data_IF_817281714754
#
_entry.id   IF_817281714754
#
_cell.length_a   1.000
_cell.length_b   1.000
_cell.length_c   1.000
_cell.angle_alpha   90.00
_cell.angle_beta   90.00
_cell.angle_gamma   90.00
#
_symmetry.space_group_name_H-M   'P 1'
#
loop_
_entity.id
_entity.type
_entity.pdbx_description
1 polymer ?
#
# COMPACT_ATOMS: atom_id res chain seq x y z
N UNK A 1 -10.08 -27.75 8.48
CA UNK A 1 -9.45 -27.04 8.40
C UNK A 1 -8.98 -26.18 7.16
N UNK A 2 -8.70 -25.01 6.67
CA UNK A 2 -7.86 -24.28 5.29
C UNK A 2 -6.66 -23.73 6.32
N UNK A 3 -5.40 -23.58 5.75
CA UNK A 3 -4.72 -23.21 6.59
C UNK A 3 -3.71 -22.51 5.92
N UNK A 4 -3.80 -21.17 5.51
CA UNK A 4 -3.13 -19.89 5.37
C UNK A 4 -1.80 -19.85 5.77
N UNK A 5 -0.55 -20.00 5.01
CA UNK A 5 1.02 -19.71 5.79
C UNK A 5 1.05 -18.06 5.26
N UNK A 6 1.64 -17.05 6.25
CA UNK A 6 2.10 -15.85 6.64
C UNK A 6 3.84 -16.15 7.08
N UNK A 7 4.25 -15.26 6.31
CA UNK A 7 5.86 -14.74 6.87
C UNK A 7 5.47 -13.27 7.22
N UNK A 8 5.68 -12.30 8.34
CA UNK A 8 4.99 -11.37 8.71
C UNK A 8 6.35 -10.41 9.65
N UNK A 9 6.30 -9.12 9.30
CA UNK A 9 7.30 -8.59 10.19
C UNK A 9 6.31 -8.33 11.85
N UNK A 10 6.71 -9.00 12.80
CA UNK A 10 5.90 -8.95 13.92
C UNK A 10 7.14 -8.19 14.77
N UNK A 11 8.27 -8.01 14.18
CA UNK A 11 9.38 -7.09 14.96
C UNK A 11 9.99 -6.54 13.65
N UNK A 12 11.51 -5.54 14.34
CA UNK A 12 12.25 -4.98 13.41
C UNK A 12 11.44 -3.76 13.12
N UNK A 13 12.16 -2.83 12.07
CA UNK A 13 11.90 -1.64 11.23
C UNK A 13 10.72 -1.64 10.64
N UNK A 14 10.13 -2.67 10.55
CA UNK A 14 8.12 -2.66 9.47
C UNK A 14 7.33 -3.57 11.14
N UNK A 15 7.75 -3.35 11.90
CA UNK A 15 7.07 -3.91 12.82
C UNK A 15 5.17 -3.55 12.77
N UNK A 16 5.11 -2.09 12.97
CA UNK A 16 3.77 -1.55 12.73
C UNK A 16 3.44 -1.98 11.86
N UNK A 17 3.84 -2.04 10.59
CA UNK A 17 2.66 -2.43 9.38
C UNK A 17 2.70 -3.85 9.44
N UNK A 18 3.54 -4.61 9.65
CA UNK A 18 3.37 -6.18 10.22
C UNK A 18 2.34 -6.63 11.01
N UNK A 19 1.91 -5.66 11.82
CA UNK A 19 0.73 -5.83 12.77
C UNK A 19 -0.68 -5.43 11.89
N UNK A 20 -0.15 -4.02 11.45
CA UNK A 20 -1.38 -3.73 10.87
C UNK A 20 -2.06 -4.91 9.80
N UNK A 21 -0.30 -5.47 8.70
CA UNK A 21 -1.18 -6.70 7.71
C UNK A 21 -1.65 -7.83 8.42
N UNK A 22 -1.23 -8.27 9.85
CA UNK A 22 -1.50 -9.40 10.69
C UNK A 22 -3.28 -9.27 11.11
N UNK A 23 -3.67 -7.94 11.40
CA UNK A 23 -4.98 -7.48 11.97
C UNK A 23 -5.88 -7.35 11.35
N UNK A 24 -5.24 -7.22 9.84
CA UNK A 24 -6.02 -7.06 8.61
C UNK A 24 -6.33 -9.03 8.32
N UNK A 25 -5.80 -9.33 8.30
CA UNK A 25 -6.01 -10.78 7.98
C UNK A 25 -6.22 -11.57 9.46
N UNK A 26 -6.98 -11.21 9.86
CA UNK A 26 -7.12 -11.97 11.52
C UNK A 26 -8.74 -11.73 11.23
N UNK A 27 -8.74 -10.01 11.02
CA UNK A 27 -10.12 -9.43 10.88
C UNK A 27 -10.86 -10.22 10.01
N UNK A 28 -10.39 -10.49 8.58
CA UNK A 28 -11.06 -11.23 7.60
C UNK A 28 -11.43 -12.86 7.62
N UNK A 29 -10.44 -13.66 8.13
CA UNK A 29 -10.47 -15.06 8.61
C UNK A 29 -11.53 -15.32 10.30
N UNK A 30 -11.59 -13.99 10.82
CA UNK A 30 -12.84 -14.55 11.83
C UNK A 30 -13.81 -13.90 11.34
N UNK A 31 -13.93 -12.82 10.51
CA UNK A 31 -15.32 -12.52 9.98
C UNK A 31 -15.97 -13.86 8.90
N UNK A 32 -15.65 -14.16 8.01
CA UNK A 32 -15.65 -15.52 7.06
C UNK A 32 -15.89 -16.85 7.96
N UNK A 33 -14.91 -16.84 9.20
CA UNK A 33 -15.15 -17.97 9.97
C UNK A 33 -16.94 -17.85 10.82
N UNK A 34 -17.31 -17.06 11.61
CA UNK A 34 -18.10 -16.53 11.75
C UNK A 34 -19.43 -16.51 10.78
N UNK A 35 -19.39 -16.36 9.62
CA UNK A 35 -20.68 -16.69 8.39
C UNK A 35 -20.23 -18.38 8.29
N UNK A 36 -20.03 -19.27 8.96
CA UNK A 36 -20.25 -21.07 8.79
C UNK A 36 -18.35 -20.85 7.93
N UNK A 37 -17.79 -19.65 7.84
CA UNK A 37 -16.44 -20.67 6.68
C UNK A 37 -16.39 -20.38 5.27
N UNK A 38 -15.66 -21.17 4.59
CA UNK A 38 -15.69 -21.35 3.43
C UNK A 38 -16.21 -22.68 2.71
N UNK A 39 -17.04 -22.47 1.51
CA UNK A 39 -17.85 -23.31 1.10
C UNK A 39 -17.01 -24.78 0.08
N UNK A 40 -16.14 -25.96 0.30
CA UNK A 40 -15.88 -26.52 -0.76
C UNK A 40 -16.38 -27.34 -0.94
N UNK A 41 -16.60 -28.34 -2.12
CA UNK A 41 -17.23 -29.94 -2.55
C UNK A 41 -18.16 -30.21 -1.80
N UNK A 42 -19.36 -29.26 -1.43
CA UNK A 42 -20.20 -29.69 -0.19
C UNK A 42 -19.73 -29.54 0.91
N UNK A 43 -18.51 -29.29 1.11
CA UNK A 43 -18.13 -28.95 3.14
C UNK A 43 -17.91 -27.66 3.35
N UNK A 44 -18.10 -27.39 4.44
CA UNK A 44 -17.47 -25.98 5.01
C UNK A 44 -16.07 -26.33 5.62
N UNK A 45 -15.23 -25.28 5.57
CA UNK A 45 -13.86 -25.34 6.26
C UNK A 45 -13.99 -23.57 7.04
N UNK A 46 -13.42 -24.13 7.95
CA UNK A 46 -12.61 -22.50 8.58
C UNK A 46 -11.44 -22.62 8.12
N UNK A 47 -11.21 -21.37 7.83
CA UNK A 47 -9.66 -20.58 7.54
C UNK A 47 -8.91 -20.33 9.04
N UNK A 48 -7.93 -20.44 9.20
CA UNK A 48 -6.55 -20.74 10.13
C UNK A 48 -5.36 -19.99 9.22
N UNK A 49 -4.76 -18.89 9.72
CA UNK A 49 -3.51 -18.42 9.22
C UNK A 49 -2.39 -18.97 10.24
N UNK A 50 -1.43 -19.63 9.77
CA UNK A 50 -0.09 -19.64 10.26
C UNK A 50 0.97 -18.79 10.12
N UNK A 51 1.52 -17.84 11.49
CA UNK A 51 2.61 -17.10 11.35
C UNK A 51 3.52 -17.38 11.68
N UNK A 52 4.67 -16.66 11.70
CA UNK A 52 5.87 -16.93 11.56
C UNK A 52 6.73 -14.90 11.35
N UNK A 53 7.06 -15.19 12.61
CA UNK A 53 8.08 -13.10 12.79
C UNK A 53 9.12 -13.26 12.02
N UNK A 54 9.51 -12.42 10.63
CA UNK A 54 10.17 -12.56 9.68
C UNK A 54 11.42 -11.40 10.12
N UNK A 55 11.14 -11.20 11.09
CA UNK A 55 12.19 -9.93 11.54
C UNK A 55 12.06 -8.57 10.75
N UNK A 56 11.28 -8.50 10.03
CA UNK A 56 11.64 -7.53 8.97
C UNK A 56 13.20 -7.83 8.15
N UNK A 57 13.36 -9.22 7.78
CA UNK A 57 14.71 -9.22 7.05
C UNK A 57 14.10 -10.09 5.75
N UNK A 58 14.74 -9.95 4.51
CA UNK A 58 14.66 -10.89 3.42
C UNK A 58 14.97 -12.05 3.62
N UNK A 59 16.40 -12.67 4.15
CA UNK A 59 16.99 -13.63 4.44
C UNK A 59 15.84 -15.07 5.56
N UNK A 60 15.12 -14.13 6.30
CA UNK A 60 14.10 -14.91 7.32
C UNK A 60 13.35 -14.86 6.55
N UNK A 61 12.34 -14.44 5.69
CA UNK A 61 11.02 -14.66 5.19
C UNK A 61 11.10 -15.47 4.04
N UNK A 62 12.42 -15.45 3.25
CA UNK A 62 12.85 -16.49 2.73
C UNK A 62 12.54 -18.67 3.33
N UNK A 63 13.28 -18.08 4.53
CA UNK A 63 13.86 -19.26 5.39
C UNK A 63 12.59 -19.91 5.58
N UNK A 64 11.75 -18.76 6.42
CA UNK A 64 10.29 -19.50 6.88
C UNK A 64 9.05 -19.71 5.77
N UNK A 65 9.21 -18.94 5.04
CA UNK A 65 8.33 -19.53 3.51
C UNK A 65 8.71 -21.10 3.30
N UNK A 66 9.80 -21.47 2.83
CA UNK A 66 10.26 -22.81 2.75
C UNK A 66 9.89 -23.51 4.02
N UNK A 67 10.01 -23.42 5.11
CA UNK A 67 9.60 -23.96 6.40
C UNK A 67 7.86 -23.60 5.86
N UNK A 68 6.86 -22.85 6.02
CA UNK A 68 5.97 -23.22 6.10
C UNK A 68 5.67 -24.08 5.03
N UNK A 69 6.05 -24.01 3.82
CA UNK A 69 5.83 -25.13 2.70
C UNK A 69 6.13 -26.35 3.04
N UNK A 70 7.69 -26.45 3.36
CA UNK A 70 7.69 -28.12 3.63
C UNK A 70 7.91 -28.94 4.89
N UNK A 71 7.47 -27.78 5.78
CA UNK A 71 7.85 -28.33 7.25
C UNK A 71 5.90 -28.43 7.89
N UNK A 72 5.21 -27.20 7.23
CA UNK A 72 4.18 -27.15 7.77
C UNK A 72 2.77 -28.03 6.63
N UNK A 73 3.33 -27.64 5.58
CA UNK A 73 2.53 -28.55 4.34
C UNK A 73 1.73 -27.44 3.84
N UNK A 74 2.00 -26.31 4.16
CA UNK A 74 0.89 -25.03 3.85
C UNK A 74 1.27 -25.07 2.07
N UNK A 75 -0.09 -25.35 1.58
CA UNK A 75 -0.49 -24.62 0.44
C UNK A 75 -1.05 -23.65 -0.17
N UNK A 76 -1.21 -22.71 0.54
CA UNK A 76 -1.34 -21.43 0.23
C UNK A 76 -0.53 -19.96 1.37
N UNK A 77 -0.48 -18.88 0.21
CA UNK A 77 -0.01 -18.32 1.18
C UNK A 77 -0.32 -16.71 1.30
N UNK A 78 -0.22 -15.92 2.30
CA UNK A 78 -0.69 -14.53 2.13
C UNK A 78 1.05 -14.11 2.22
N UNK A 79 1.23 -12.83 1.21
CA UNK A 79 2.16 -12.24 1.44
C UNK A 79 2.20 -11.59 2.58
N UNK A 80 4.02 -11.34 2.80
CA UNK A 80 4.53 -9.91 3.89
C UNK A 80 4.37 -9.04 3.88
N UNK A 81 4.77 -8.13 4.56
CA UNK A 81 4.91 -6.71 4.17
C UNK A 81 5.97 -5.85 3.77
N UNK A 82 6.02 -5.57 2.82
CA UNK A 82 7.07 -4.83 1.70
C UNK A 82 7.36 -5.02 0.82
N UNK A 83 7.68 -4.43 -0.48
CA UNK A 83 8.03 -5.26 -1.66
C UNK A 83 9.21 -5.76 -1.22
N UNK A 84 10.05 -5.54 -0.54
CA UNK A 84 11.35 -6.11 -0.55
C UNK A 84 11.57 -7.78 -0.10
N UNK A 85 10.60 -7.68 0.99
CA UNK A 85 9.94 -8.91 1.59
C UNK A 85 9.49 -9.57 0.61
N UNK A 86 8.98 -9.32 0.17
CA UNK A 86 8.24 -9.91 -1.22
C UNK A 86 8.49 -10.70 -2.10
N UNK A 87 9.61 -9.59 -2.75
CA UNK A 87 11.04 -10.08 -3.74
C UNK A 87 11.57 -11.67 -3.20
N UNK A 88 11.78 -11.45 -1.97
CA UNK A 88 12.60 -12.80 -1.52
C UNK A 88 11.83 -13.83 -1.22
N UNK A 89 10.79 -13.47 -1.17
CA UNK A 89 9.63 -14.81 -0.69
C UNK A 89 9.46 -15.69 -2.49
N UNK A 90 9.26 -14.67 -3.17
CA UNK A 90 8.53 -15.08 -4.54
C UNK A 90 9.15 -16.50 -5.27
N UNK A 91 10.71 -16.52 -5.29
CA UNK A 91 11.25 -17.81 -5.79
C UNK A 91 11.03 -19.21 -5.09
N UNK A 92 10.45 -19.33 -3.70
CA UNK A 92 10.18 -19.86 -2.41
C UNK A 92 8.46 -20.31 -3.32
N UNK A 93 7.85 -19.48 -3.40
CA UNK A 93 6.51 -19.83 -3.84
C UNK A 93 6.16 -20.26 -5.41
N UNK A 94 7.04 -19.49 -5.73
CA UNK A 94 6.88 -20.08 -7.32
C UNK A 94 7.52 -21.31 -7.58
N UNK A 95 8.45 -22.16 -7.22
CA UNK A 95 9.73 -23.31 -7.04
C UNK A 95 8.52 -24.38 -6.39
N UNK A 96 7.55 -24.47 -5.42
CA UNK A 96 6.63 -25.24 -4.46
C UNK A 96 5.10 -24.83 -5.29
N UNK A 97 5.02 -24.00 -6.50
CA UNK A 97 3.94 -24.12 -7.08
C UNK A 97 2.73 -23.83 -5.68
N UNK A 98 3.22 -22.48 -5.30
CA UNK A 98 1.75 -22.08 -3.68
C UNK A 98 1.74 -21.27 -4.26
N UNK A 99 0.27 -20.99 -4.25
CA UNK A 99 -0.30 -19.50 -4.70
C UNK A 99 -0.91 -18.68 -3.26
N UNK A 100 -0.01 -17.10 -3.92
CA UNK A 100 0.56 -16.40 -2.83
C UNK A 100 -0.45 -15.06 -3.41
N UNK A 101 -1.08 -14.50 -2.43
CA UNK A 101 -2.01 -13.40 -2.53
C UNK A 101 -1.54 -12.13 -1.56
N UNK A 102 -1.25 -11.16 -2.23
CA UNK A 102 -0.16 -10.17 -1.72
C UNK A 102 -0.75 -9.05 -1.25
N UNK A 103 -1.39 -8.93 -0.30
CA UNK A 103 -1.88 -7.25 0.35
C UNK A 103 -0.95 -6.10 0.58
N UNK A 104 0.28 -6.24 0.53
CA UNK A 104 1.72 -5.15 0.60
C UNK A 104 2.99 -4.96 -0.06
N UNK A 105 3.29 -6.04 -1.09
CA UNK A 105 4.19 -5.67 -1.67
C UNK A 105 3.78 -4.92 -3.06
N UNK A 106 3.99 -3.64 -3.22
CA UNK A 106 3.54 -2.64 -4.66
C UNK A 106 4.32 -3.00 -5.88
N UNK A 107 5.82 -3.07 -5.86
CA UNK A 107 6.29 -2.98 -6.48
C UNK A 107 6.06 -3.27 -8.10
N UNK A 108 6.59 -2.80 -8.96
CA UNK A 108 6.09 -3.35 -10.51
C UNK A 108 7.28 -4.92 -10.72
N UNK A 109 8.05 -4.63 -10.14
CA UNK A 109 8.88 -5.69 -10.74
C UNK A 109 9.19 -7.25 -9.95
N UNK A 110 7.98 -7.25 -9.05
CA UNK A 110 7.44 -8.09 -8.39
C UNK A 110 6.62 -9.38 -9.64
N UNK A 111 6.42 -8.23 -10.43
CA UNK A 111 5.07 -9.05 -11.02
C UNK A 111 5.59 -8.95 -12.81
N UNK A 112 7.03 -8.64 -13.21
CA UNK A 112 8.19 -8.47 -14.43
C UNK A 112 8.90 -9.95 -14.89
N UNK A 113 9.14 -11.02 -13.94
CA UNK A 113 9.75 -12.32 -13.81
C UNK A 113 9.12 -13.13 -14.44
N UNK A 114 7.64 -12.87 -14.62
CA UNK A 114 6.67 -13.89 -15.09
C UNK A 114 6.83 -15.08 -14.21
N UNK A 115 6.54 -15.05 -12.76
CA UNK A 115 6.40 -15.93 -11.74
C UNK A 115 5.04 -16.03 -12.03
N UNK A 116 4.35 -16.73 -12.08
CA UNK A 116 2.64 -17.36 -12.02
C UNK A 116 2.23 -17.23 -10.34
N UNK A 117 2.35 -17.52 -9.87
CA UNK A 117 1.64 -17.95 -8.20
C UNK A 117 1.69 -16.61 -7.47
N UNK A 118 2.11 -15.07 -7.79
CA UNK A 118 1.82 -14.01 -7.23
C UNK A 118 0.40 -13.71 -7.71
N UNK A 119 -0.31 -13.11 -6.64
CA UNK A 119 -1.56 -12.35 -7.07
C UNK A 119 -1.21 -10.80 -6.02
N UNK A 120 -1.59 -9.87 -6.49
CA UNK A 120 -1.80 -9.07 -5.25
C UNK A 120 -3.05 -8.24 -5.91
N UNK A 121 -3.57 -7.80 -4.77
CA UNK A 121 -4.79 -6.95 -4.30
C UNK A 121 -4.99 -5.54 -4.50
N UNK A 122 -3.71 -4.93 -4.31
CA UNK A 122 -3.33 -3.41 -4.79
C UNK A 122 -2.76 -2.90 -6.07
N UNK A 123 -2.79 -1.59 -5.85
CA UNK A 123 -1.98 -0.73 -7.23
C UNK A 123 -1.02 -1.00 -6.95
N UNK A 124 -0.03 -1.37 -7.99
CA UNK A 124 1.85 -1.18 -7.99
C UNK A 124 1.94 0.43 -7.79
N UNK A 125 3.16 0.06 -6.98
CA UNK A 125 3.91 1.55 -6.85
C UNK A 125 4.11 2.54 -7.39
N UNK A 126 4.47 2.13 -8.86
CA UNK A 126 4.21 3.52 -9.95
C UNK A 126 3.36 4.62 -9.47
N UNK A 127 2.04 3.95 -9.31
CA UNK A 127 1.06 4.87 -9.53
C UNK A 127 0.83 5.08 -8.31
N UNK A 128 1.56 5.26 -6.93
CA UNK A 128 0.92 6.19 -5.49
C UNK A 128 1.00 7.30 -5.81
N UNK A 129 2.00 8.04 -6.74
CA UNK A 129 2.17 9.27 -6.46
C UNK A 129 1.38 10.29 -7.65
N UNK A 130 0.94 9.46 -8.75
CA UNK A 130 0.28 10.07 -9.89
C UNK A 130 -0.40 11.17 -9.81
N UNK A 131 -1.75 10.92 -8.89
CA UNK A 131 -2.61 11.76 -8.26
C UNK A 131 -2.08 12.96 -8.04
N UNK A 132 -1.20 13.06 -7.24
CA UNK A 132 0.12 14.62 -6.70
C UNK A 132 0.38 15.33 -8.10
N UNK A 133 1.14 14.23 -8.68
CA UNK A 133 1.61 15.27 -10.13
C UNK A 133 0.75 15.40 -11.20
N UNK A 134 -0.73 15.20 -11.59
CA UNK A 134 -1.78 14.97 -12.03
C UNK A 134 -2.66 16.60 -11.18
N UNK A 135 -2.83 16.80 -9.95
CA UNK A 135 -3.26 17.77 -9.10
C UNK A 135 -2.30 18.81 -9.23
N UNK A 136 -0.59 18.66 -9.39
CA UNK A 136 0.47 20.00 -9.87
C UNK A 136 -0.17 20.31 -11.08
N UNK A 137 -0.01 19.36 -12.12
CA UNK A 137 -0.31 20.12 -13.22
C UNK A 137 -1.96 20.68 -13.56
N UNK A 138 -2.99 20.57 -13.03
CA UNK A 138 -3.74 20.80 -13.32
C UNK A 138 -3.62 22.38 -12.43
N UNK A 139 -3.13 22.74 -11.31
CA UNK A 139 -3.31 23.36 -10.54
C UNK A 139 -1.90 24.35 -10.44
N UNK A 140 -1.10 24.33 -11.81
CA UNK A 140 0.00 24.92 -12.06
C UNK A 140 -0.15 26.48 -12.33
N UNK A 141 -2.14 27.16 -12.85
CA UNK A 141 -1.83 28.30 -12.78
C UNK A 141 -2.31 28.59 -11.47
N UNK A 142 -2.55 28.27 -9.97
CA UNK A 142 -2.54 28.86 -8.83
C UNK A 142 -1.15 29.34 -8.35
N UNK A 143 -0.09 28.71 -8.74
CA UNK A 143 1.01 28.68 -8.70
C UNK A 143 1.56 30.60 -9.51
N UNK A 144 0.77 30.91 -10.26
CA UNK A 144 1.06 31.64 -10.99
C UNK A 144 2.42 30.66 -12.86
N UNK A 145 1.84 29.50 -12.84
CA UNK A 145 2.70 28.62 -14.08
C UNK A 145 2.00 28.45 -14.89
N UNK A 146 2.56 27.48 -15.89
CA UNK A 146 1.92 26.51 -16.39
C UNK A 146 2.85 25.46 -15.99
N UNK A 147 2.24 24.00 -16.29
CA UNK A 147 2.70 22.48 -16.05
C UNK A 147 4.34 22.64 -16.22
N UNK A 148 4.67 23.32 -17.62
CA UNK A 148 5.79 23.07 -17.72
C UNK A 148 7.14 23.93 -16.83
N UNK A 149 6.70 24.89 -16.34
CA UNK A 149 7.43 25.30 -15.67
C UNK A 149 7.49 25.42 -14.32
N UNK A 150 6.58 23.81 -13.86
CA UNK A 150 7.16 23.27 -12.26
C UNK A 150 8.07 22.54 -12.29
N UNK A 151 8.66 22.72 -11.28
CA UNK A 151 9.73 22.25 -10.31
C UNK A 151 9.55 21.01 -9.80
N UNK A 152 10.25 19.91 -10.01
CA UNK A 152 9.81 19.28 -9.31
C UNK A 152 11.10 18.47 -8.62
N UNK A 153 10.74 18.12 -7.06
CA UNK A 153 12.00 17.65 -6.32
C UNK A 153 11.45 16.23 -5.82
N UNK A 154 12.38 14.88 -5.90
CA UNK A 154 11.93 13.71 -5.25
C UNK A 154 13.13 13.41 -4.16
N UNK A 155 12.33 12.71 -3.12
CA UNK A 155 13.37 12.39 -1.76
C UNK A 155 13.07 11.07 -1.77
N UNK A 156 13.58 9.88 -2.22
CA UNK A 156 13.23 8.48 -2.65
C UNK A 156 13.94 7.40 -1.46
N UNK A 157 13.25 6.89 -0.56
CA UNK A 157 14.13 5.84 -0.02
C UNK A 157 14.95 5.00 -0.72
N UNK A 158 16.37 4.54 -0.85
CA UNK A 158 16.77 2.81 -1.57
C UNK A 158 16.11 1.69 -1.38
N UNK A 159 14.56 1.46 -1.24
CA UNK A 159 14.35 0.20 -1.42
C UNK A 159 13.58 -0.09 -2.47
N UNK A 160 13.35 -1.20 -3.00
CA UNK A 160 12.68 -1.50 -4.32
C UNK A 160 10.95 -0.60 -4.40
N UNK A 161 10.36 -0.60 -3.07
CA UNK A 161 8.76 -0.15 -3.32
C UNK A 161 9.49 1.61 -3.37
N UNK A 162 9.86 2.36 -3.19
CA UNK A 162 10.50 3.87 -3.38
C UNK A 162 10.72 3.86 -4.47
N UNK A 163 11.88 3.08 -5.02
CA UNK A 163 12.30 3.59 -6.26
C UNK A 163 11.08 3.13 -7.22
N UNK A 164 10.00 2.19 -7.10
CA UNK A 164 9.25 2.25 -8.03
C UNK A 164 8.31 3.07 -8.05
N UNK A 165 7.68 4.23 -7.09
CA UNK A 165 7.41 4.81 -6.64
C UNK A 165 7.97 6.20 -7.66
N UNK A 166 9.47 6.15 -7.27
CA UNK A 166 10.67 7.27 -8.03
C UNK A 166 10.08 6.94 -10.02
N UNK A 167 10.29 5.71 -9.89
CA UNK A 167 9.90 5.41 -11.91
C UNK A 167 8.63 5.64 -12.17
N UNK A 168 7.20 5.67 -11.37
CA UNK A 168 6.24 6.00 -11.57
C UNK A 168 6.17 7.97 -11.93
N UNK A 169 6.45 8.44 -10.47
CA UNK A 169 6.71 9.79 -10.63
C UNK A 169 7.44 10.47 -11.50
N UNK A 170 8.72 9.96 -12.06
CA UNK A 170 9.84 10.75 -13.64
C UNK A 170 8.86 10.27 -14.63
N UNK A 171 8.20 9.35 -14.38
CA UNK A 171 7.20 8.96 -16.36
C UNK A 171 5.99 10.23 -16.42
N UNK A 172 5.29 10.48 -15.06
CA UNK A 172 4.21 11.44 -14.80
C UNK A 172 4.61 12.79 -15.21
N UNK A 173 5.71 13.32 -14.60
CA UNK A 173 6.73 14.10 -14.73
C UNK A 173 7.30 14.56 -16.39
N UNK A 174 7.22 13.49 -16.83
CA UNK A 174 7.68 13.53 -18.47
C UNK A 174 6.54 13.83 -19.19
N UNK A 175 5.39 12.88 -18.67
CA UNK A 175 4.73 13.06 -19.52
C UNK A 175 3.24 14.29 -19.63
N UNK A 176 3.60 15.50 -18.00
CA UNK A 176 3.10 16.81 -18.07
C UNK A 176 4.21 17.82 -18.23
N UNK A 177 5.53 17.05 -19.04
CA UNK A 177 6.73 18.33 -19.51
C UNK A 177 7.28 19.13 -18.48
N UNK A 178 6.80 18.51 -17.08
CA UNK A 178 7.84 19.06 -15.44
C UNK A 178 8.85 18.95 -15.68
N UNK A 179 9.74 20.09 -14.93
CA UNK A 179 11.47 19.88 -14.58
C UNK A 179 11.44 18.80 -13.43
N UNK A 180 12.49 18.01 -13.34
CA UNK A 180 13.09 17.60 -12.52
C UNK A 180 14.48 18.48 -11.87
N UNK A 181 14.04 19.15 -10.93
CA UNK A 181 15.29 19.76 -10.28
C UNK A 181 16.23 19.23 -8.94
N UNK A 182 15.41 18.16 -8.32
CA UNK A 182 16.25 17.25 -7.39
C UNK A 182 15.79 16.04 -7.55
N UNK A 183 16.66 14.86 -7.52
CA UNK A 183 15.98 13.33 -7.57
C UNK A 183 17.24 12.87 -6.65
N UNK A 184 17.06 12.85 -5.35
CA UNK A 184 18.03 12.33 -4.32
C UNK A 184 17.38 10.92 -3.81
N UNK A 185 18.39 9.91 -3.78
CA UNK A 185 17.98 8.61 -3.26
C UNK A 185 18.76 8.69 -1.76
N UNK A 186 17.77 7.99 -0.77
CA UNK A 186 17.99 8.67 0.45
C UNK A 186 18.12 7.17 1.03
N UNK A 187 19.13 7.10 2.15
CA UNK A 187 19.56 5.49 2.64
C UNK A 187 18.14 4.71 2.99
N UNK A 188 18.01 3.71 3.05
CA UNK A 188 16.79 2.38 3.35
C UNK A 188 16.78 3.19 5.39
N UNK A 189 16.01 3.52 5.77
CA UNK A 189 15.11 3.82 6.86
C UNK A 189 14.70 5.17 7.21
N UNK A 190 15.23 6.28 6.26
CA UNK A 190 15.41 7.64 5.48
C UNK A 190 15.49 8.58 6.97
N UNK A 191 16.42 7.91 7.99
CA UNK A 191 16.74 9.02 8.98
C UNK A 191 17.17 10.38 9.29
N UNK A 192 17.57 10.95 7.58
CA UNK A 192 18.14 12.43 7.99
C UNK A 192 17.93 12.88 6.19
N UNK A 193 17.20 14.46 5.79
CA UNK A 193 16.79 14.53 4.89
C UNK A 193 17.58 15.62 4.66
N UNK A 194 18.33 16.49 5.81
CA UNK A 194 18.79 17.45 5.98
C UNK A 194 19.17 18.04 4.56
N UNK A 195 20.41 17.06 4.11
CA UNK A 195 20.95 17.53 2.83
C UNK A 195 19.96 17.73 1.38
N UNK A 196 19.09 17.01 1.32
CA UNK A 196 17.84 16.93 0.42
C UNK A 196 17.03 18.45 0.82
N UNK A 197 16.52 18.81 2.05
CA UNK A 197 15.62 19.78 2.21
C UNK A 197 16.78 21.31 2.35
N UNK A 198 18.10 21.23 2.10
CA UNK A 198 18.84 22.31 1.69
C UNK A 198 19.07 22.17 0.38
N UNK A 199 19.04 21.64 -0.28
CA UNK A 199 18.78 21.60 -1.70
C UNK A 199 17.37 21.94 -1.96
N UNK A 200 16.30 21.70 -1.54
CA UNK A 200 14.88 22.35 -1.98
C UNK A 200 14.89 24.08 -1.61
N UNK A 201 15.27 24.15 -0.61
CA UNK A 201 15.67 25.78 0.09
C UNK A 201 16.04 26.50 -0.91
N UNK A 202 17.41 26.43 -1.81
CA UNK A 202 18.20 26.83 -2.16
C UNK A 202 17.08 27.12 -4.01
N UNK A 203 17.01 25.79 -4.24
CA UNK A 203 16.20 25.06 -5.81
C UNK A 203 14.94 25.84 -5.56
N UNK A 204 14.06 26.09 -4.82
CA UNK A 204 12.29 26.43 -4.27
C UNK A 204 12.16 25.55 -5.36
N UNK A 205 11.45 24.09 -5.39
CA UNK A 205 10.73 23.56 -6.11
C UNK A 205 9.21 23.85 -5.68
N UNK A 206 8.64 23.72 -6.71
CA UNK A 206 6.98 24.03 -6.90
C UNK A 206 6.54 22.76 -5.92
N UNK A 207 6.97 21.50 -6.25
CA UNK A 207 6.56 19.75 -5.41
C UNK A 207 7.01 19.39 -5.22
N UNK A 208 7.34 18.96 -3.81
CA UNK A 208 8.11 17.82 -3.40
C UNK A 208 7.51 16.60 -3.07
N UNK A 209 7.87 15.92 -3.86
CA UNK A 209 7.74 13.87 -3.44
C UNK A 209 8.41 13.41 -2.70
N UNK A 210 8.28 12.62 -1.41
CA UNK A 210 8.82 11.74 -0.42
C UNK A 210 8.05 10.04 -0.18
N UNK A 211 9.13 9.14 -0.74
CA UNK A 211 9.06 8.18 -0.59
C UNK A 211 9.88 7.34 0.32
N UNK A 212 9.01 6.86 1.56
CA UNK A 212 10.09 6.10 2.61
C UNK A 212 8.31 5.22 2.80
N UNK A 213 9.11 4.62 4.06
CA UNK A 213 8.02 3.96 5.39
C UNK A 213 7.79 5.16 6.41
N UNK A 214 6.62 4.33 7.59
CA UNK A 214 5.99 4.88 8.27
C UNK A 214 7.35 5.98 9.15
N UNK A 215 8.20 5.09 9.00
CA UNK A 215 9.59 5.96 10.09
C UNK A 215 10.20 7.12 8.83
N UNK A 216 10.41 7.16 7.82
CA UNK A 216 10.82 8.26 6.70
C UNK A 216 9.27 9.23 6.88
N UNK A 217 8.72 9.07 6.39
CA UNK A 217 7.41 9.80 6.71
C UNK A 217 7.38 11.02 7.81
N UNK A 218 7.14 10.20 9.29
CA UNK A 218 7.64 11.28 10.35
C UNK A 218 8.82 11.99 10.61
N UNK A 219 9.85 11.43 10.21
CA UNK A 219 11.40 11.92 9.69
C UNK A 219 11.15 13.27 8.74
N UNK A 220 10.56 13.18 7.62
CA UNK A 220 10.15 14.31 6.67
C UNK A 220 9.64 15.25 7.44
N UNK A 221 8.63 15.11 7.60
CA UNK A 221 7.83 16.24 8.32
C UNK A 221 8.23 17.00 9.69
N UNK A 222 9.03 16.29 10.32
CA UNK A 222 9.97 17.10 11.43
C UNK A 222 10.97 17.92 10.73
N UNK A 223 11.90 16.84 10.23
CA UNK A 223 13.00 18.21 9.49
C UNK A 223 12.21 19.45 8.71
N UNK A 224 11.34 18.79 7.57
CA UNK A 224 10.81 20.26 7.04
C UNK A 224 10.31 21.64 7.92
N UNK A 225 9.87 20.78 9.10
CA UNK A 225 9.03 21.66 9.88
C UNK A 225 10.11 22.75 10.53
N UNK A 226 11.33 21.89 11.34
CA UNK A 226 12.35 22.01 11.88
C UNK A 226 13.55 23.33 11.09
N UNK A 227 13.59 22.27 9.73
CA UNK A 227 14.63 23.39 9.05
C UNK A 227 13.66 24.92 8.74
N UNK A 228 12.40 24.75 8.70
CA UNK A 228 11.51 25.86 8.37
C UNK A 228 11.84 26.00 6.67
N UNK A 229 11.71 24.85 5.72
CA UNK A 229 11.09 24.48 4.66
C UNK A 229 9.93 24.64 4.00
N UNK A 230 9.70 25.63 3.36
CA UNK A 230 8.90 25.47 2.02
C UNK A 230 8.18 25.24 0.88
N UNK A 231 7.37 24.49 0.89
CA UNK A 231 6.96 24.16 -0.75
C UNK A 231 5.42 23.71 -0.96
N UNK A 232 4.82 24.36 -2.21
CA UNK A 232 3.67 24.99 -2.33
C UNK A 232 3.02 23.40 -2.44
N UNK A 233 3.35 22.37 -3.05
CA UNK A 233 2.96 21.06 -2.68
C UNK A 233 3.64 20.21 -2.45
N UNK A 234 3.45 19.46 -1.20
CA UNK A 234 4.13 18.82 -0.59
C UNK A 234 3.14 17.27 -0.35
N UNK A 235 3.45 16.18 -0.86
CA UNK A 235 3.00 14.62 -0.80
C UNK A 235 3.94 13.58 -0.71
N UNK A 236 3.60 12.73 -0.20
CA UNK A 236 3.98 11.83 -0.16
C UNK A 236 3.49 10.54 0.25
N UNK A 237 4.09 9.54 0.83
CA UNK A 237 3.59 7.93 0.84
C UNK A 237 3.44 7.51 2.41
N UNK A 238 2.95 6.71 2.65
CA UNK A 238 2.22 6.15 4.63
C UNK A 238 2.24 7.11 5.36
N UNK A 239 1.58 8.07 4.88
CA UNK A 239 1.35 9.09 6.19
C UNK A 239 0.27 8.77 7.31
N UNK A 240 -0.60 7.88 6.89
CA UNK A 240 -1.78 7.17 7.44
C UNK A 240 -0.70 5.90 8.58
N UNK A 241 -0.57 5.14 8.31
CA UNK A 241 0.70 4.41 9.17
C UNK A 241 1.52 5.07 9.63
N UNK A 242 1.74 5.99 9.63
CA UNK A 242 2.69 6.84 10.02
C UNK A 242 2.21 7.43 11.28
N UNK A 243 0.80 7.59 11.51
CA UNK A 243 -0.28 8.65 12.15
C UNK A 243 0.19 10.17 12.50
N UNK A 244 0.79 10.63 11.10
CA UNK A 244 1.47 12.31 10.72
C UNK A 244 0.30 13.31 10.56
N UNK A 245 -0.78 12.84 10.89
CA UNK A 245 -1.89 13.66 11.21
C UNK A 245 -2.42 13.73 12.78
N UNK A 246 -1.95 13.05 13.54
CA UNK A 246 -2.01 12.57 14.78
C UNK A 246 -1.19 12.94 15.87
N UNK A 247 0.04 12.59 15.16
CA UNK A 247 1.38 13.09 15.75
C UNK A 247 2.40 14.19 15.99
N UNK A 248 1.64 15.06 14.43
CA UNK A 248 2.40 16.02 14.00
C UNK A 248 1.38 17.33 14.32
N UNK A 249 0.34 17.01 14.02
CA UNK A 249 -1.03 17.98 14.34
C UNK A 249 -1.04 19.41 12.72
N UNK A 250 -0.84 20.48 13.52
CA UNK A 250 -0.50 21.56 12.87
C UNK A 250 0.67 21.40 11.50
N UNK A 251 1.70 20.84 12.16
CA UNK A 251 3.11 20.69 11.14
C UNK A 251 2.84 19.51 9.97
N UNK A 252 1.75 18.87 10.07
CA UNK A 252 1.49 17.75 9.07
C UNK A 252 0.07 18.75 7.94
N UNK A 253 -0.30 19.80 8.56
CA UNK A 253 -1.25 20.45 7.67
C UNK A 253 -1.00 21.09 5.98
N UNK A 254 -2.16 19.87 4.99
CA UNK A 254 -1.91 20.49 4.13
C UNK A 254 -1.01 19.17 3.27
N UNK A 255 -0.42 18.77 3.95
CA UNK A 255 0.31 17.37 3.08
C UNK A 255 -0.92 16.43 2.38
N UNK A 256 -0.64 16.18 1.11
CA UNK A 256 -0.83 15.40 0.45
C UNK A 256 -0.33 14.09 0.39
N UNK A 257 -1.22 13.06 0.49
CA UNK A 257 -1.26 11.72 1.21
C UNK A 257 -1.19 10.53 0.09
N UNK A 258 -0.46 9.85 -0.24
CA UNK A 258 -0.97 8.62 -1.09
C UNK A 258 -1.53 7.57 -0.42
N UNK A 259 -2.59 6.98 -0.62
CA UNK A 259 -3.50 5.63 -0.01
C UNK A 259 -3.98 5.02 -1.09
N UNK A 260 -4.07 3.52 -0.89
CA UNK A 260 -4.65 2.56 -1.41
C UNK A 260 -5.94 2.99 -1.28
N UNK A 261 -6.28 2.94 -0.12
CA UNK A 261 -8.11 2.74 0.39
C UNK A 261 -8.17 4.02 1.54
N UNK A 262 -9.28 4.01 1.66
CA UNK A 262 -10.17 5.43 2.47
C UNK A 262 -11.22 5.04 2.98
N UNK A 263 -11.69 4.85 3.97
CA UNK A 263 -13.51 4.63 4.63
C UNK A 263 -14.14 5.65 3.81
N UNK A 264 -14.09 6.56 3.27
CA UNK A 264 -14.94 7.00 2.47
C UNK A 264 -15.65 6.85 1.37
N UNK A 265 -14.70 5.89 0.88
CA UNK A 265 -14.75 5.49 -0.63
C UNK A 265 -16.15 4.77 -1.12
N UNK A 266 -17.29 4.54 -1.96
CA UNK A 266 -18.18 4.07 -1.53
C UNK A 266 -18.26 2.71 -2.48
N UNK A 267 -16.99 1.67 -2.02
CA UNK A 267 -16.80 0.60 -2.25
C UNK A 267 -17.60 -0.25 -1.11
N UNK A 268 -18.00 -1.93 -1.32
CA UNK A 268 -18.90 -2.49 -0.74
C UNK A 268 -18.87 -3.48 -1.05
N UNK A 269 -18.86 -4.77 0.13
CA UNK A 269 -18.76 -6.66 -0.35
C UNK A 269 -20.13 -7.06 0.64
N UNK A 270 -20.08 -8.31 0.62
CA UNK A 270 -21.46 -8.95 1.38
C UNK A 270 -20.07 -9.55 2.89
N UNK A 271 -19.05 -9.56 2.78
CA UNK A 271 -18.36 -9.91 3.52
C UNK A 271 -18.57 -8.40 5.10
N UNK A 272 -17.88 -7.60 4.54
CA UNK A 272 -17.93 -6.58 5.75
C UNK A 272 -18.91 -5.27 5.31
N UNK A 273 -19.46 -5.18 4.69
CA UNK A 273 -20.15 -4.10 4.10
C UNK A 273 -19.49 -3.08 3.24
N UNK A 274 -19.59 -1.84 3.82
CA UNK A 274 -19.37 -0.69 2.72
C UNK A 274 -17.77 -0.61 3.46
N UNK A 275 -17.17 0.27 2.69
CA UNK A 275 -15.08 0.74 3.44
C UNK A 275 -15.81 1.18 5.34
N UNK A 276 -16.68 2.32 4.95
CA UNK A 276 -16.81 2.29 6.51
C UNK A 276 -17.52 1.37 7.39
N UNK A 277 -17.57 0.54 6.90
CA UNK A 277 -18.61 -0.80 7.72
C UNK A 277 -16.93 -1.47 8.20
N UNK A 278 -15.93 -1.79 7.57
CA UNK A 278 -14.90 -2.02 7.56
C UNK A 278 -13.96 -1.66 8.87
N UNK A 279 -13.79 -0.18 8.42
CA UNK A 279 -13.45 0.54 9.66
C UNK A 279 -13.52 0.75 10.57
N UNK A 280 -14.90 0.95 10.72
CA UNK A 280 -15.52 0.12 12.30
C UNK A 280 -15.20 -1.01 13.21
N UNK A 281 -15.40 -1.67 11.82
CA UNK A 281 -15.18 -3.24 13.17
C UNK A 281 -13.80 -3.53 13.00
N UNK A 282 -13.13 -2.42 12.27
CA UNK A 282 -11.47 -2.95 12.59
C UNK A 282 -10.94 -2.22 13.74
N UNK A 283 -11.72 -0.49 13.82
CA UNK A 283 -11.23 0.26 15.13
C UNK A 283 -11.88 -0.70 15.84
N UNK A 284 -13.35 -1.23 16.43
CA UNK A 284 -13.77 -2.04 17.45
C UNK A 284 -12.84 -3.15 17.79
N UNK A 285 -12.30 -3.90 16.69
CA UNK A 285 -11.61 -5.34 16.84
C UNK A 285 -10.40 -4.79 17.81
N UNK A 286 -9.26 -3.76 17.54
CA UNK A 286 -7.89 -3.04 17.60
C UNK A 286 -7.51 -1.90 18.32
N UNK A 287 -8.75 -0.99 18.34
CA UNK A 287 -8.94 0.46 19.31
C UNK A 287 -7.96 1.38 18.44
N UNK A 288 -7.81 1.10 17.13
CA UNK A 288 -7.06 2.63 16.18
C UNK A 288 -7.70 2.61 14.42
N UNK A 289 -7.93 3.83 14.21
CA UNK A 289 -7.98 3.90 13.00
C UNK A 289 -7.67 2.89 12.13
N UNK A 290 -8.47 2.27 10.68
CA UNK A 290 -7.75 0.98 10.28
C UNK A 290 -7.35 1.87 9.00
N UNK A 291 -5.85 1.42 8.72
CA UNK A 291 -4.86 1.79 7.75
C UNK A 291 -5.33 0.84 6.74
N UNK A 292 -4.70 1.64 5.48
CA UNK A 292 -5.04 1.02 4.42
C UNK A 292 -4.74 -0.50 4.14
N UNK A 293 -2.99 -0.58 5.04
CA UNK A 293 -2.49 -1.88 4.70
C UNK A 293 -3.49 -3.20 5.37
N UNK A 294 -4.31 -2.68 6.20
CA UNK A 294 -5.21 -4.02 6.93
C UNK A 294 -6.34 -4.36 6.19
N UNK A 295 -6.71 -3.22 5.39
CA UNK A 295 -7.93 -2.80 4.38
C UNK A 295 -7.31 -4.14 2.99
N UNK A 296 -6.31 -3.76 2.56
CA UNK A 296 -5.70 -4.55 1.53
C UNK A 296 -5.29 -6.40 1.88
N UNK A 297 -4.94 -6.56 3.11
CA UNK A 297 -4.40 -7.69 4.08
C UNK A 297 -6.04 -8.65 3.95
N UNK A 298 -6.87 -7.80 4.55
CA UNK A 298 -8.24 -7.81 4.30
C UNK A 298 -8.82 -8.63 3.11
N UNK A 299 -8.93 -7.60 2.52
CA UNK A 299 -9.15 -8.41 0.93
C UNK A 299 -8.25 -9.72 0.41
N UNK A 300 -7.17 -9.25 0.89
CA UNK A 300 -6.21 -10.39 0.34
C UNK A 300 -6.87 -12.11 0.59
N UNK A 301 -7.62 -12.17 1.83
CA UNK A 301 -8.15 -13.24 2.96
C UNK A 301 -9.57 -13.19 1.57
N UNK A 302 -10.13 -12.28 1.57
CA UNK A 302 -11.52 -12.25 1.37
C UNK A 302 -11.30 -13.05 -0.78
N UNK A 303 -9.85 -12.52 -1.12
CA UNK A 303 -9.77 -13.04 -2.18
C UNK A 303 -9.74 -14.91 -2.46
N UNK A 304 -8.70 -14.88 -1.50
CA UNK A 304 -8.55 -16.09 -1.38
C UNK A 304 -10.11 -17.10 -1.02
N UNK A 305 -11.01 -16.77 -0.42
CA UNK A 305 -12.58 -17.19 0.28
C UNK A 305 -13.01 -17.49 -0.61
N UNK A 306 -13.39 -16.36 -1.68
CA UNK A 306 -13.80 -16.60 -2.58
C UNK A 306 -13.56 -17.56 -4.21
N UNK A 307 -12.43 -17.25 -4.22
CA UNK A 307 -11.17 -18.38 -4.62
C UNK A 307 -11.22 -20.02 -4.87
N UNK A 308 -11.52 -19.72 -3.75
CA UNK A 308 -11.86 -21.39 -3.35
C UNK A 308 -13.18 -22.20 -2.80
N UNK A 309 -14.23 -21.02 -3.00
CA UNK A 309 -15.53 -21.38 -3.28
C UNK A 309 -15.85 -21.32 -4.53
N UNK A 310 -15.35 -20.49 -5.74
CA UNK A 310 -15.00 -20.66 -7.17
C UNK A 310 -14.53 -22.04 -7.82
N UNK A 311 -13.39 -22.74 -7.48
CA UNK A 311 -12.39 -23.24 -7.36
C UNK A 311 -12.75 -24.95 -7.10
N UNK A 312 -14.13 -24.66 -6.02
CA UNK A 312 -14.42 -26.40 -5.27
C UNK A 312 -13.73 -26.93 -5.41
N UNK A 313 -12.52 -26.54 -4.95
CA UNK A 313 -11.36 -27.41 -4.89
C UNK A 313 -10.44 -27.15 -3.59
N UNK A 314 -9.39 -27.89 -3.15
CA UNK A 314 -8.06 -27.43 -2.30
C UNK A 314 -6.75 -27.89 -3.04
N UNK A 315 -7.17 -28.48 -3.98
CA UNK A 315 -5.77 -28.57 -5.66
C UNK A 315 -4.71 -27.13 -5.44
N UNK A 316 -3.89 -26.76 -5.59
CA UNK A 316 -3.40 -25.57 -5.17
C UNK A 316 -3.09 -25.28 -6.61
N UNK A 317 -2.98 -25.34 -7.76
CA UNK A 317 -3.27 -25.58 -8.71
C UNK A 317 -4.64 -25.00 -9.62
N UNK A 318 -5.69 -25.66 -9.49
CA UNK A 318 -6.54 -25.14 -9.36
C UNK A 318 -7.37 -24.16 -8.74
N UNK A 319 -6.84 -23.93 -7.46
CA UNK A 319 -7.06 -22.77 -6.53
C UNK A 319 -5.98 -21.18 -7.46
N UNK A 320 -4.95 -21.24 -8.00
CA UNK A 320 -4.42 -20.70 -8.15
C UNK A 320 -5.18 -20.28 -9.56
N UNK A 321 -5.32 -20.85 -10.09
CA UNK A 321 -6.50 -20.71 -11.83
C UNK A 321 -7.35 -19.75 -11.20
N UNK A 322 -8.61 -20.12 -10.36
CA UNK A 322 -9.47 -19.17 -10.06
C UNK A 322 -9.12 -18.15 -9.26
N UNK A 323 -7.78 -18.04 -8.40
CA UNK A 323 -7.26 -16.37 -8.04
C UNK A 323 -6.77 -15.80 -9.63
N UNK A 324 -6.65 -16.02 -10.28
CA UNK A 324 -6.14 -15.22 -11.60
C UNK A 324 -7.45 -14.90 -12.07
N UNK A 325 -8.48 -15.70 -12.59
CA UNK A 325 -9.74 -15.40 -12.99
C UNK A 325 -10.51 -14.47 -12.01
N UNK A 326 -9.90 -14.19 -10.90
CA UNK A 326 -10.84 -13.07 -10.12
C UNK A 326 -11.54 -12.14 -10.94
N UNK A 327 -12.96 -11.36 -10.20
CA UNK A 327 -13.40 -10.36 -11.19
C UNK A 327 -14.29 -10.19 -9.92
N UNK A 328 -13.76 -9.80 -8.81
CA UNK A 328 -14.31 -9.21 -7.72
C UNK A 328 -14.73 -7.69 -6.94
N UNK A 329 -15.83 -7.49 -6.94
CA UNK A 329 -16.15 -5.79 -5.92
C UNK A 329 -16.14 -6.27 -4.42
N UNK A 330 -15.04 -5.46 -3.83
CA UNK A 330 -14.70 -5.58 -2.40
C UNK A 330 -14.86 -4.06 -1.77
N UNK A 331 -15.28 -4.42 -0.47
CA UNK A 331 -15.07 -3.06 0.54
C UNK A 331 -13.65 -2.89 0.32
N UNK A 332 -12.70 -2.87 -0.14
CA UNK A 332 -11.47 -2.31 -0.46
C UNK A 332 -11.33 -1.68 -2.11
N UNK A 333 -11.91 -2.12 -2.65
CA UNK A 333 -12.14 -1.38 -4.22
C UNK A 333 -12.31 -2.89 -5.03
N UNK A 334 -12.56 -2.71 -6.35
CA UNK A 334 -12.02 -3.84 -7.54
C UNK A 334 -11.17 -4.46 -7.57
N UNK A 335 -11.27 -6.23 -7.41
CA UNK A 335 -9.89 -7.12 -7.79
C UNK A 335 -10.24 -7.52 -8.87
N UNK A 336 -9.13 -7.43 -10.29
CA UNK A 336 -9.09 -8.00 -11.60
C UNK A 336 -7.37 -8.55 -11.70
N UNK A 337 -7.12 -9.33 -11.80
CA UNK A 337 -5.88 -9.45 -12.57
C UNK A 337 -5.54 -9.78 -13.94
N UNK A 338 -4.18 -8.95 -14.30
CA UNK A 338 -3.86 -9.17 -14.97
C UNK A 338 -2.83 -10.35 -15.46
N UNK A 339 -2.64 -11.14 -16.56
CA UNK A 339 -1.72 -12.47 -16.45
C UNK A 339 -0.09 -12.47 -15.77
N UNK A 340 0.14 -11.84 -15.28
CA UNK A 340 1.14 -11.25 -14.09
C UNK A 340 0.71 -11.20 -12.90
N UNK A 341 -0.62 -11.15 -12.46
CA UNK A 341 -1.05 -10.70 -11.08
C UNK A 341 -1.42 -9.97 -10.41
N UNK A 342 -1.12 -8.92 -11.49
CA UNK A 342 -1.08 -7.26 -10.64
C UNK A 342 -2.92 -7.02 -11.03
N UNK A 343 -3.15 -6.41 -10.13
CA UNK A 343 -5.01 -5.84 -10.11
C UNK A 343 -4.84 -4.67 -11.01
N UNK A 344 -5.46 -5.13 -11.79
CA UNK A 344 -5.15 -3.53 -13.36
C UNK A 344 -6.76 -2.72 -12.76
N UNK A 345 -7.73 -3.20 -12.18
CA UNK A 345 -9.07 -2.29 -11.57
C UNK A 345 -9.19 -1.61 -10.76
N UNK A 346 -8.31 -1.24 -9.54
CA UNK A 346 -8.20 -0.57 -8.66
C UNK A 346 -7.35 0.35 -9.28
N UNK A 347 -8.00 2.12 -8.98
CA UNK A 347 -7.13 3.49 -8.61
C UNK A 347 -6.73 3.46 -7.54
N UNK A 348 -5.75 4.39 -7.27
CA UNK A 348 -4.92 4.87 -5.89
C UNK A 348 -6.11 6.05 -5.63
N UNK A 349 -5.78 6.39 -4.51
CA UNK A 349 -6.48 7.58 -3.46
C UNK A 349 -5.35 8.67 -3.09
N UNK A 350 -5.71 10.11 -3.35
CA UNK A 350 -4.48 10.85 -2.97
C UNK A 350 -5.51 11.41 -1.93
N UNK A 351 -5.36 12.04 -0.30
CA UNK A 351 -6.00 12.63 0.35
C UNK A 351 -5.11 13.81 0.74
N UNK A 352 -5.67 15.12 1.60
CA UNK A 352 -4.74 15.66 1.55
C UNK A 352 -5.15 16.13 3.20
N UNK A 353 -4.27 16.07 4.34
CA UNK A 353 -4.45 17.12 5.71
C UNK A 353 -5.00 18.07 5.50
N UNK A 354 -6.55 18.03 6.43
CA UNK A 354 -7.23 19.55 6.70
C UNK A 354 -8.02 19.00 7.89
N UNK A 355 -7.73 19.85 8.67
CA UNK A 355 -7.99 19.93 9.98
C UNK A 355 -7.77 19.14 10.90
N UNK A 356 -6.28 18.55 10.70
CA UNK A 356 -6.41 16.69 11.24
C UNK A 356 -6.55 15.74 10.89
N UNK A 357 -7.21 15.74 9.66
CA UNK A 357 -8.34 14.62 8.57
C UNK A 357 -7.73 14.27 7.58
N UNK A 358 -7.60 12.94 7.45
CA UNK A 358 -7.44 12.68 6.16
C UNK A 358 -8.34 12.82 4.79
N UNK A 359 -8.70 13.86 4.09
CA UNK A 359 -9.74 14.31 3.33
C UNK A 359 -9.32 13.81 2.01
N UNK A 360 -10.43 13.01 1.10
CA UNK A 360 -10.11 12.56 -0.16
C UNK A 360 -10.46 13.80 -1.25
N UNK A 361 -9.24 13.79 -1.83
CA UNK A 361 -9.01 15.17 -2.90
C UNK A 361 -8.68 14.10 -4.05
N UNK A 362 -8.39 13.16 -4.69
CA UNK A 362 -9.14 12.34 -5.86
C UNK A 362 -8.76 10.92 -5.68
N UNK A 363 -9.18 10.19 -6.58
CA UNK A 363 -9.61 11.02 -7.58
C UNK A 363 -11.07 11.35 -7.50
N UNK A 364 -11.64 12.57 -8.37
CA UNK A 364 -12.58 13.51 -7.89
C UNK A 364 -14.55 12.75 -7.82
N UNK A 365 -14.73 11.69 -8.70
CA UNK A 365 -15.55 10.88 -8.09
C UNK A 365 -15.74 10.22 -6.68
N UNK A 366 -14.73 10.24 -5.86
CA UNK A 366 -15.01 10.03 -4.39
C UNK A 366 -14.44 10.85 -3.46
N UNK A 367 -13.64 12.36 -4.08
CA UNK A 367 -13.69 13.60 -3.34
C UNK A 367 -14.36 13.70 -2.15
N UNK A 368 -13.92 14.13 -0.94
CA UNK A 368 -14.72 14.72 0.37
C UNK A 368 -14.49 16.02 0.44
N UNK A 369 -13.53 16.67 0.29
CA UNK A 369 -12.86 17.78 -0.16
C UNK A 369 -12.27 18.81 -1.37
N UNK A 370 -11.83 20.08 -0.85
CA UNK A 370 -11.33 20.57 -2.73
C UNK A 370 -9.68 20.68 -1.88
N UNK A 371 -8.89 20.31 -2.48
CA UNK A 371 -7.64 20.88 -2.57
C UNK A 371 -6.89 22.20 -2.29
N UNK A 372 -6.09 22.06 -1.09
CA UNK A 372 -5.61 23.38 -0.69
C UNK A 372 -4.13 23.52 -1.35
N UNK A 373 -4.40 24.40 -2.83
CA UNK A 373 -2.83 24.46 -3.12
C UNK A 373 -2.90 26.09 -3.77
N UNK A 374 -1.71 26.51 -3.26
CA UNK A 374 -0.78 26.72 -2.52
C UNK A 374 -1.06 26.06 -1.32
N UNK A 375 -0.42 25.33 -0.37
CA UNK A 375 -0.52 25.20 0.89
C UNK A 375 0.05 26.75 1.64
N UNK A 376 -0.61 26.70 3.17
CA UNK A 376 -0.64 28.40 3.66
C UNK A 376 1.17 28.37 4.00
N UNK A 377 1.38 29.39 4.30
CA UNK A 377 3.00 29.84 4.62
C UNK A 377 2.66 29.35 5.96
N UNK A 378 3.32 28.64 7.28
CA UNK A 378 3.51 28.86 8.44
C UNK A 378 3.98 29.66 8.66
#
# INVERSE_FOLDING_TARGET
MIVLGAAVSLTGKYALNGANTKNGYELAVRKINDKGGVKVGGRSYKLVVRYYDDESTPARGTELAERLVKQDGVKFMLGPYSSGLTKAILPVVEKYKVPMIEGNGAARELFTKGYRYIFAVLSTSDQYLTPAIDLAAEHAGKLGKTKETLKVALAMENDPFAQDVRAGVLDDVQRHGMMVVIDDQLPPELNDMSVTLTKVKALKPDVLVISGHEKGALTAVNQIRALKVYVPILAMTHCDSAQIAEKLGEGAEHVFCAHQWHRSLGYKDELFGTAEDFAKQFEQAYEYEAPYQAAQSAAAVHVFADAFRRAQSLDAETVRDAIAATELDTFYGPVKFDASGRNIAKPMVLTQIQGGKYVVVAPAKWATGTPVVPRPLQ
#
